data_IF_931895289383
#
_entry.id   IF_931895289383
#
_cell.length_a   1.000
_cell.length_b   1.000
_cell.length_c   1.000
_cell.angle_alpha   90.00
_cell.angle_beta   90.00
_cell.angle_gamma   90.00
#
_symmetry.space_group_name_H-M   'P 1'
#
loop_
_entity.id
_entity.type
_entity.pdbx_description
1 polymer ?
#
# COMPACT_ATOMS: atom_id res chain seq x y z
N UNK A 1 54.22 23.59 -24.01
CA UNK A 1 53.85 22.20 -24.52
C UNK A 1 52.56 22.16 -23.77
N UNK A 2 51.37 21.87 -24.03
CA UNK A 2 49.71 21.82 -23.53
C UNK A 2 49.44 20.47 -24.16
N UNK A 3 50.06 19.58 -23.30
CA UNK A 3 49.52 18.11 -23.43
C UNK A 3 48.46 17.24 -22.42
N UNK A 4 47.27 17.66 -22.37
CA UNK A 4 46.50 16.42 -21.28
C UNK A 4 45.17 17.27 -20.93
N UNK A 5 44.60 17.41 -21.41
CA UNK A 5 42.79 17.64 -21.32
C UNK A 5 41.31 17.27 -22.53
N UNK A 6 42.12 16.12 -23.27
CA UNK A 6 41.36 15.89 -24.62
C UNK A 6 40.36 14.24 -24.51
N UNK A 7 41.00 13.66 -23.10
CA UNK A 7 39.82 11.94 -22.72
C UNK A 7 38.82 12.96 -21.98
N UNK A 8 38.28 14.04 -21.60
CA UNK A 8 36.79 14.03 -20.97
C UNK A 8 35.77 14.33 -21.73
N UNK A 9 36.03 14.71 -22.74
CA UNK A 9 34.70 15.18 -23.17
C UNK A 9 33.93 14.17 -24.45
N UNK A 10 34.94 13.00 -24.74
CA UNK A 10 34.58 12.07 -25.83
C UNK A 10 34.06 10.54 -25.29
N UNK A 11 33.64 11.19 -23.99
CA UNK A 11 32.94 10.10 -23.44
C UNK A 11 31.23 10.07 -22.86
N UNK A 12 31.03 11.69 -23.14
CA UNK A 12 29.79 12.22 -23.00
C UNK A 12 28.82 11.63 -24.32
N UNK A 13 29.17 11.85 -25.36
CA UNK A 13 27.95 11.75 -26.91
C UNK A 13 28.23 10.71 -27.13
N UNK A 14 28.99 9.64 -26.62
CA UNK A 14 28.50 7.84 -27.09
C UNK A 14 27.62 7.45 -26.44
N UNK A 15 27.11 8.00 -25.30
CA UNK A 15 25.84 7.31 -24.48
C UNK A 15 24.50 7.93 -24.60
N UNK A 16 24.82 8.92 -25.88
CA UNK A 16 23.43 9.71 -26.25
C UNK A 16 22.76 9.20 -27.45
N UNK A 17 24.11 8.64 -28.16
CA UNK A 17 23.43 7.89 -29.51
C UNK A 17 22.67 6.29 -29.37
N UNK A 18 22.82 5.69 -28.17
CA UNK A 18 22.64 4.06 -27.81
C UNK A 18 20.84 5.06 -27.56
N UNK A 19 20.37 6.02 -26.94
CA UNK A 19 19.00 5.76 -26.34
C UNK A 19 18.17 6.42 -27.32
N UNK A 20 18.53 5.98 -29.07
CA UNK A 20 17.53 6.85 -29.84
C UNK A 20 17.35 5.54 -31.02
N UNK A 21 16.95 4.32 -30.21
CA UNK A 21 16.31 3.10 -31.07
C UNK A 21 15.66 2.70 -29.85
N UNK A 22 14.43 2.84 -30.00
CA UNK A 22 13.45 2.12 -29.27
C UNK A 22 12.66 3.42 -28.58
N UNK A 23 11.71 4.26 -29.17
CA UNK A 23 11.02 4.58 -29.16
C UNK A 23 9.72 4.83 -30.11
N UNK A 24 8.95 3.93 -29.82
CA UNK A 24 7.41 3.48 -30.79
C UNK A 24 6.62 2.52 -30.43
N UNK A 25 5.67 2.75 -29.51
CA UNK A 25 4.54 1.48 -29.17
C UNK A 25 4.97 0.63 -28.07
N UNK A 26 4.64 0.58 -27.08
CA UNK A 26 3.16 1.05 -26.75
C UNK A 26 2.89 1.82 -25.60
N UNK A 27 2.47 2.86 -25.87
CA UNK A 27 1.29 3.30 -24.68
C UNK A 27 -0.02 2.45 -24.46
N UNK A 28 -0.61 2.33 -23.50
CA UNK A 28 -1.44 1.51 -23.07
C UNK A 28 -2.31 0.48 -24.03
N UNK A 29 -1.97 -1.00 -23.30
CA UNK A 29 -2.98 -1.54 -23.87
C UNK A 29 -3.94 -1.45 -22.80
N UNK A 30 -5.30 -1.18 -23.26
CA UNK A 30 -6.19 -1.34 -22.30
C UNK A 30 -7.13 -2.45 -21.78
N UNK A 31 -6.25 -3.62 -22.57
CA UNK A 31 -6.61 -4.88 -22.27
C UNK A 31 -5.59 -5.27 -20.37
N UNK A 32 -4.27 -4.47 -20.13
CA UNK A 32 -3.97 -4.93 -19.28
C UNK A 32 -4.62 -4.03 -17.80
N UNK A 33 -5.31 -2.89 -18.59
CA UNK A 33 -6.04 -2.05 -17.23
C UNK A 33 -7.22 -3.03 -16.70
N UNK A 34 -7.72 -3.71 -17.98
CA UNK A 34 -9.36 -4.56 -17.68
C UNK A 34 -8.33 -5.69 -16.47
N UNK A 35 -7.49 -6.53 -16.35
CA UNK A 35 -6.95 -7.46 -15.59
C UNK A 35 -6.41 -7.15 -14.43
N UNK A 36 -6.07 -5.81 -13.97
CA UNK A 36 -5.18 -5.96 -13.16
C UNK A 36 -6.84 -5.82 -11.39
N UNK A 37 -7.86 -6.45 -11.96
CA UNK A 37 -8.71 -6.49 -11.05
C UNK A 37 -9.01 -7.62 -9.72
N UNK A 38 -7.82 -7.90 -9.55
CA UNK A 38 -8.31 -9.13 -8.47
C UNK A 38 -7.53 -8.67 -7.23
N UNK A 39 -8.12 -7.63 -6.55
CA UNK A 39 -7.77 -7.42 -4.84
C UNK A 39 -8.24 -8.48 -4.56
N UNK A 40 -7.12 -9.34 -4.43
CA UNK A 40 -7.62 -11.37 -3.67
C UNK A 40 -7.86 -10.52 -2.13
N UNK A 41 -9.10 -10.78 -1.57
CA UNK A 41 -9.80 -10.63 -0.41
C UNK A 41 -9.19 -10.37 0.84
N UNK A 42 -8.07 -9.39 1.06
CA UNK A 42 -8.03 -8.98 2.25
C UNK A 42 -9.06 -8.40 3.07
N UNK A 43 -8.26 -9.11 4.41
CA UNK A 43 -9.03 -8.83 5.46
C UNK A 43 -9.21 -7.59 6.26
N UNK A 44 -9.78 -6.49 5.38
CA UNK A 44 -9.05 -5.23 5.60
C UNK A 44 -10.72 -4.53 5.89
N UNK A 45 -10.77 -3.30 6.38
CA UNK A 45 -11.64 -2.39 6.97
C UNK A 45 -12.46 -1.47 6.05
N UNK A 46 -13.48 -1.79 5.11
CA UNK A 46 -13.60 -0.98 4.22
C UNK A 46 -14.00 0.68 4.39
N UNK A 47 -13.89 0.96 5.92
CA UNK A 47 -14.14 2.45 6.29
C UNK A 47 -12.92 3.21 6.32
N UNK A 48 -12.02 2.02 6.73
CA UNK A 48 -10.89 2.67 7.31
C UNK A 48 -9.56 2.53 6.97
N UNK A 49 -9.00 1.10 5.77
CA UNK A 49 -8.33 0.78 5.11
C UNK A 49 -7.51 0.04 6.21
N UNK A 50 -8.01 0.17 7.39
CA UNK A 50 -7.31 -0.90 8.77
C UNK A 50 -7.01 -2.22 7.55
N UNK A 51 -5.57 -2.53 7.87
CA UNK A 51 -5.25 -4.19 7.37
C UNK A 51 -4.67 -4.53 8.56
N UNK A 52 -4.28 -5.64 8.35
CA UNK A 52 -3.23 -6.84 9.20
C UNK A 52 -1.95 -6.38 9.40
N UNK A 53 -1.06 -6.04 10.49
CA UNK A 53 0.27 -5.93 10.57
C UNK A 53 0.81 -6.77 11.21
N UNK A 54 2.53 -6.52 10.90
CA UNK A 54 3.39 -7.49 11.96
C UNK A 54 4.25 -7.05 12.82
N UNK A 55 4.23 -7.04 14.49
CA UNK A 55 5.02 -6.51 14.82
C UNK A 55 5.67 -7.20 15.92
N UNK A 56 7.26 -7.08 16.17
CA UNK A 56 7.96 -7.68 17.75
C UNK A 56 7.02 -7.84 18.83
N UNK A 57 6.68 -9.01 19.22
CA UNK A 57 6.35 -9.26 20.81
C UNK A 57 7.84 -8.94 21.73
N UNK A 58 7.23 -8.43 22.83
CA UNK A 58 8.11 -8.63 23.99
C UNK A 58 7.98 -9.09 24.85
N UNK A 59 8.56 -9.54 26.04
CA UNK A 59 8.22 -10.41 27.10
C UNK A 59 9.27 -9.36 28.41
N UNK A 60 8.73 -9.10 29.36
CA UNK A 60 9.34 -8.38 30.84
C UNK A 60 10.34 -9.84 30.91
N UNK A 61 11.38 -9.61 31.08
CA UNK A 61 12.72 -10.49 32.12
C UNK A 61 13.16 -9.91 32.87
N UNK A 62 13.03 -9.94 34.92
CA UNK A 62 13.92 -9.74 35.95
C UNK A 62 14.16 -8.01 35.58
N UNK A 63 13.23 -6.89 35.11
CA UNK A 63 13.06 -5.99 34.21
C UNK A 63 13.14 -5.61 33.40
N UNK A 64 13.73 -5.88 32.67
CA UNK A 64 13.89 -5.55 31.01
C UNK A 64 12.94 -6.36 30.12
N UNK A 65 12.67 -5.84 29.00
CA UNK A 65 11.74 -5.99 27.71
C UNK A 65 12.43 -6.70 26.36
N UNK A 66 12.57 -7.60 26.55
CA UNK A 66 13.43 -9.28 25.69
C UNK A 66 12.50 -8.99 24.53
N UNK A 67 13.06 -8.47 22.93
CA UNK A 67 12.18 -9.14 22.07
C UNK A 67 12.42 -10.26 21.83
N UNK A 68 11.15 -10.85 21.43
CA UNK A 68 11.14 -12.72 21.17
C UNK A 68 10.09 -12.51 19.84
N UNK A 69 9.44 -13.11 19.37
CA UNK A 69 8.85 -13.60 18.07
C UNK A 69 8.00 -12.29 17.13
N UNK A 70 8.19 -12.32 15.88
CA UNK A 70 6.91 -11.24 15.51
C UNK A 70 5.91 -12.25 14.93
N UNK A 71 4.58 -11.37 15.50
CA UNK A 71 3.42 -11.86 15.59
C UNK A 71 2.43 -10.96 14.50
N UNK A 72 1.90 -11.73 13.75
CA UNK A 72 0.94 -10.91 12.80
C UNK A 72 -0.49 -10.57 13.72
N UNK A 73 -0.62 -9.38 13.93
CA UNK A 73 -1.82 -8.80 14.77
C UNK A 73 -2.81 -8.34 13.71
N UNK A 74 -4.11 -9.28 13.78
CA UNK A 74 -5.40 -9.06 12.88
C UNK A 74 -5.95 -7.91 13.07
N UNK A 75 -6.84 -6.90 12.39
CA UNK A 75 -8.52 -6.06 12.90
C UNK A 75 -9.10 -6.76 13.64
N UNK A 76 -9.68 -6.48 14.46
CA UNK A 76 -11.18 -7.03 14.72
C UNK A 76 -12.26 -6.58 13.78
N UNK A 77 -12.51 -7.04 12.86
CA UNK A 77 -13.46 -7.07 11.52
C UNK A 77 -14.64 -7.82 11.83
N UNK A 78 -15.65 -6.88 11.73
CA UNK A 78 -16.95 -7.57 11.90
C UNK A 78 -18.18 -7.20 10.29
N UNK A 79 -19.24 -7.54 10.63
CA UNK A 79 -20.17 -7.56 9.70
C UNK A 79 -21.22 -6.43 10.05
N UNK A 80 -21.13 -5.22 9.56
CA UNK A 80 -22.47 -4.62 10.25
C UNK A 80 -22.88 -3.83 8.63
N UNK A 81 -24.16 -3.75 9.42
CA UNK A 81 -25.31 -3.12 8.66
C UNK A 81 -24.96 -1.14 9.11
N UNK A 82 -24.90 -0.68 7.35
CA UNK A 82 -24.79 1.11 8.00
C UNK A 82 -26.31 1.99 8.43
N UNK A 83 -26.59 2.44 9.65
CA UNK A 83 -27.17 3.47 9.98
C UNK A 83 -27.68 4.62 9.07
N UNK A 84 -26.52 5.05 8.73
CA UNK A 84 -26.20 6.41 7.90
C UNK A 84 -25.69 5.97 6.92
N UNK A 85 -25.51 6.75 5.78
CA UNK A 85 -24.65 6.72 4.25
C UNK A 85 -23.29 7.47 4.71
N UNK A 86 -22.51 6.93 4.52
CA UNK A 86 -20.83 7.29 4.75
C UNK A 86 -20.12 6.28 4.00
N UNK A 87 -19.10 7.31 3.69
CA UNK A 87 -17.87 6.75 2.50
C UNK A 87 -17.94 6.30 1.33
N UNK A 88 -18.79 6.69 0.67
CA UNK A 88 -19.36 6.34 -0.69
C UNK A 88 -20.84 5.46 -0.51
N UNK A 89 -21.21 4.49 0.89
CA UNK A 89 -21.82 3.83 0.67
C UNK A 89 -23.24 4.56 1.09
N UNK A 90 -24.65 3.39 0.55
CA UNK A 90 -25.62 3.84 1.26
C UNK A 90 -26.13 3.70 2.78
N UNK A 91 -27.44 3.98 3.52
CA UNK A 91 -27.63 3.43 4.05
C UNK A 91 -28.34 2.42 4.31
N UNK A 92 -28.37 1.16 5.27
CA UNK A 92 -28.71 -0.06 5.17
C UNK A 92 -27.48 -1.13 4.46
N UNK A 93 -26.62 -0.65 3.77
CA UNK A 93 -25.84 -1.33 3.00
C UNK A 93 -24.96 -2.00 4.48
N UNK A 94 -24.64 -3.81 4.27
CA UNK A 94 -23.68 -4.55 4.75
C UNK A 94 -22.34 -4.42 4.45
N UNK A 95 -21.58 -4.44 5.45
CA UNK A 95 -19.93 -4.33 4.61
C UNK A 95 -19.43 -4.91 5.93
N UNK A 96 -18.03 -5.32 6.02
CA UNK A 96 -16.84 -5.46 6.80
C UNK A 96 -16.37 -4.03 7.16
N UNK A 97 -16.32 -3.72 8.68
CA UNK A 97 -15.87 -2.80 9.65
C UNK A 97 -15.05 -3.13 10.55
N UNK A 98 -13.97 -2.63 11.17
CA UNK A 98 -13.77 -2.88 12.41
C UNK A 98 -14.47 -2.14 13.84
N UNK A 99 -14.33 -3.16 14.61
CA UNK A 99 -14.79 -2.55 15.86
C UNK A 99 -14.83 -1.18 16.41
N UNK A 100 -13.37 -0.50 15.97
CA UNK A 100 -13.44 1.17 16.60
C UNK A 100 -13.96 2.06 15.38
N UNK A 101 -14.70 1.34 13.77
CA UNK A 101 -15.59 2.39 13.06
C UNK A 101 -17.14 1.93 13.60
N UNK A 102 -17.11 1.17 14.49
CA UNK A 102 -18.57 0.24 14.64
C UNK A 102 -19.26 0.94 15.56
N UNK A 103 -17.74 0.90 16.85
CA UNK A 103 -18.12 2.06 17.97
C UNK A 103 -18.50 3.55 17.77
N UNK A 104 -17.60 4.09 16.36
CA UNK A 104 -17.90 5.64 15.94
C UNK A 104 -19.20 5.65 15.21
N UNK A 105 -19.78 4.87 14.54
CA UNK A 105 -21.35 4.81 14.08
C UNK A 105 -22.24 4.59 15.17
N UNK A 106 -22.22 4.30 16.49
CA UNK A 106 -23.12 4.24 17.50
C UNK A 106 -23.16 5.44 18.67
N UNK A 107 -21.85 6.22 17.97
CA UNK A 107 -21.79 7.76 18.76
C UNK A 107 -22.88 9.02 18.54
N UNK A 108 -23.90 9.18 19.39
CA UNK A 108 -24.61 10.38 19.19
C UNK A 108 -24.08 11.60 19.61
N UNK A 109 -22.60 11.88 19.91
CA UNK A 109 -22.31 13.21 20.47
C UNK A 109 -20.87 12.56 20.34
#
# INVERSE_FOLDING_TARGET
>A
MAVADKWRLRYKDEVHSVTLRLRSGCADSPLLALLAGESGMEKTCTLCGKKSEVGGKRKLLRGHYNPTTKVRRRPNLQWVRLPRARAGFSAGTRLLACAKCIKALGKTR
#
